data_IF_071044230203
#
_entry.id   IF_071044230203
#
_cell.length_a   1.000
_cell.length_b   1.000
_cell.length_c   1.000
_cell.angle_alpha   90.00
_cell.angle_beta   90.00
_cell.angle_gamma   90.00
#
_symmetry.space_group_name_H-M   'P 1'
#
loop_
_entity.id
_entity.type
_entity.pdbx_description
1 polymer ?
#
# COMPACT_ATOMS: atom_id res chain seq x y z
N UNK A 1 53.06 30.44 17.81
CA UNK A 1 53.16 28.84 18.13
C UNK A 1 51.40 28.53 18.31
N UNK A 2 51.02 27.45 18.24
CA UNK A 2 50.22 26.72 18.43
C UNK A 2 48.21 27.13 18.82
N UNK A 3 47.85 27.17 17.73
CA UNK A 3 46.55 27.19 17.81
C UNK A 3 45.78 26.29 18.71
N UNK A 4 45.12 26.70 19.50
CA UNK A 4 43.82 26.05 20.59
C UNK A 4 42.64 25.89 19.75
N UNK A 5 42.23 24.58 19.03
CA UNK A 5 40.99 24.23 18.42
C UNK A 5 40.48 23.61 19.71
N UNK A 6 39.11 24.63 20.38
CA UNK A 6 37.36 23.85 20.49
C UNK A 6 37.07 23.17 19.74
N UNK A 7 37.37 21.87 20.07
CA UNK A 7 36.54 20.80 19.79
C UNK A 7 34.99 20.97 19.74
N UNK A 8 34.16 21.38 18.65
CA UNK A 8 33.11 21.44 18.14
C UNK A 8 32.55 19.44 18.89
N UNK A 9 31.69 19.62 19.74
CA UNK A 9 30.77 17.88 19.61
C UNK A 9 29.84 18.46 18.86
N UNK A 10 30.01 17.23 18.03
CA UNK A 10 28.55 17.44 17.18
C UNK A 10 27.36 16.97 18.15
N UNK A 11 25.80 18.09 18.34
CA UNK A 11 24.80 17.89 18.60
C UNK A 11 24.31 16.24 17.49
N UNK A 12 23.93 15.78 18.23
CA UNK A 12 23.03 14.49 17.12
C UNK A 12 21.78 14.27 18.32
N UNK A 13 21.38 15.61 17.99
CA UNK A 13 20.00 15.28 18.88
C UNK A 13 19.10 13.90 18.06
N UNK A 14 18.86 13.06 18.47
CA UNK A 14 18.03 12.07 18.39
C UNK A 14 16.43 12.62 18.63
N UNK A 15 15.55 13.19 18.06
CA UNK A 15 14.71 13.45 17.97
C UNK A 15 13.65 12.00 17.86
N UNK A 16 13.38 11.59 18.73
CA UNK A 16 12.44 10.42 19.33
C UNK A 16 10.92 10.44 19.39
N UNK A 17 10.61 10.90 18.12
CA UNK A 17 9.01 11.07 18.11
C UNK A 17 8.13 9.74 19.27
N UNK A 18 7.97 9.66 20.51
CA UNK A 18 7.39 9.24 20.95
C UNK A 18 5.71 9.48 21.13
N UNK A 19 4.95 8.84 19.64
CA UNK A 19 3.96 8.72 18.97
C UNK A 19 3.64 7.26 19.91
N UNK A 20 3.35 7.23 21.42
CA UNK A 20 2.97 6.27 22.23
C UNK A 20 1.18 6.06 21.62
N UNK A 21 0.79 6.27 20.46
CA UNK A 21 -0.53 5.46 20.54
C UNK A 21 -0.20 3.98 21.28
N UNK A 22 -1.48 3.37 21.97
CA UNK A 22 -1.33 2.24 22.47
C UNK A 22 -1.89 1.52 21.38
N UNK A 23 -1.81 0.80 20.46
CA UNK A 23 -2.27 0.22 18.96
C UNK A 23 -2.43 -1.23 19.89
N UNK A 24 -3.33 -1.53 20.43
CA UNK A 24 -4.50 -2.61 21.06
C UNK A 24 -4.72 -3.59 20.10
N UNK A 25 -3.99 -4.65 20.80
CA UNK A 25 -3.97 -6.55 19.86
C UNK A 25 -5.76 -6.54 19.76
N UNK A 26 -5.58 -6.60 18.40
CA UNK A 26 -7.54 -7.52 17.93
C UNK A 26 -8.26 -7.00 18.75
N UNK A 27 -8.68 -5.81 18.38
CA UNK A 27 -10.09 -5.22 18.86
C UNK A 27 -10.74 -5.11 17.01
N UNK A 28 -12.12 -5.63 16.83
CA UNK A 28 -13.14 -5.16 16.35
C UNK A 28 -12.91 -3.89 15.94
N UNK A 29 -11.86 -3.55 14.52
CA UNK A 29 -11.30 -1.82 14.08
C UNK A 29 -11.94 -1.46 13.06
N UNK A 30 -12.16 -0.70 12.33
CA UNK A 30 -12.84 -0.55 11.27
C UNK A 30 -11.24 -0.60 10.14
N UNK A 31 -11.08 -1.55 9.62
CA UNK A 31 -9.60 -1.75 8.73
C UNK A 31 -9.74 -1.64 7.12
N UNK A 32 -10.93 -1.61 6.93
CA UNK A 32 -11.47 -1.95 4.91
C UNK A 32 -12.46 -0.89 4.87
N UNK A 33 -12.18 -0.33 3.45
CA UNK A 33 -13.60 0.49 3.24
C UNK A 33 -13.70 -0.06 2.02
N UNK A 34 -14.53 0.41 1.09
CA UNK A 34 -14.82 0.27 -0.42
C UNK A 34 -15.57 1.20 -0.82
N UNK A 35 -14.67 2.32 -1.89
CA UNK A 35 -15.37 3.16 -2.39
C UNK A 35 -16.06 3.18 -4.00
N UNK A 36 -17.24 3.05 -4.48
CA UNK A 36 -17.92 2.74 -5.15
C UNK A 36 -17.47 3.98 -6.05
N UNK A 37 -17.43 4.33 -7.62
CA UNK A 37 -17.20 5.23 -8.22
C UNK A 37 -18.02 5.30 -9.24
N UNK A 38 -18.72 6.46 -10.24
CA UNK A 38 -19.03 6.21 -11.42
C UNK A 38 -18.43 7.24 -12.17
N UNK A 39 -18.44 6.66 -13.78
CA UNK A 39 -17.79 7.42 -14.86
C UNK A 39 -18.68 7.35 -16.01
N UNK A 40 -19.18 8.51 -16.44
CA UNK A 40 -19.45 8.95 -17.53
C UNK A 40 -19.32 8.68 -18.68
N UNK A 41 -18.47 9.43 -19.09
CA UNK A 41 -17.25 9.25 -20.04
C UNK A 41 -15.67 9.81 -20.17
N UNK A 42 -15.26 8.76 -19.82
CA UNK A 42 -13.60 9.95 -18.98
C UNK A 42 -12.55 8.96 -19.65
N UNK A 43 -11.66 9.51 -19.91
CA UNK A 43 -10.40 8.64 -20.28
C UNK A 43 -9.27 8.76 -18.85
N UNK A 44 -8.81 7.68 -18.69
CA UNK A 44 -7.80 7.29 -17.23
C UNK A 44 -6.49 6.67 -18.20
N UNK A 45 -5.75 7.34 -17.10
CA UNK A 45 -4.41 6.73 -17.34
C UNK A 45 -4.00 5.79 -16.62
N UNK A 46 -3.32 5.01 -17.68
CA UNK A 46 -2.31 3.78 -16.76
C UNK A 46 -1.92 4.16 -15.61
N UNK A 47 -1.34 5.41 -15.02
CA UNK A 47 -0.54 5.27 -13.67
C UNK A 47 -1.99 6.59 -13.11
N UNK A 48 -3.11 5.45 -12.79
CA UNK A 48 -4.31 5.96 -12.37
C UNK A 48 -3.58 5.99 -10.73
N UNK A 49 -3.02 4.90 -10.60
CA UNK A 49 -3.01 4.33 -8.70
C UNK A 49 -1.84 5.63 -8.36
N UNK A 50 -1.03 6.31 -8.90
CA UNK A 50 -0.91 8.08 -8.32
C UNK A 50 -1.72 9.01 -8.62
N UNK A 51 -2.71 8.41 -8.70
CA UNK A 51 -3.63 9.97 -8.74
C UNK A 51 -4.45 9.15 -7.92
N UNK A 52 -4.54 7.78 -7.45
CA UNK A 52 -5.74 7.39 -6.35
C UNK A 52 -4.75 7.96 -5.27
N UNK A 53 -3.34 7.41 -5.08
CA UNK A 53 -2.51 7.97 -3.82
C UNK A 53 -2.98 9.46 -3.26
N UNK A 54 -2.64 10.23 -4.61
CA UNK A 54 -2.95 11.69 -4.51
C UNK A 54 -4.59 12.03 -4.01
N UNK A 55 -5.56 10.89 -4.29
CA UNK A 55 -6.98 11.47 -3.96
C UNK A 55 -7.25 10.87 -2.52
N UNK A 56 -6.37 9.98 -1.87
CA UNK A 56 -6.44 8.78 -0.61
C UNK A 56 -5.58 10.04 0.12
N UNK A 57 -4.35 10.71 -0.23
CA UNK A 57 -3.92 12.01 0.84
C UNK A 57 -4.60 13.25 0.75
N UNK A 58 -5.30 13.49 -0.40
CA UNK A 58 -6.06 14.30 -0.41
C UNK A 58 -7.57 14.35 0.38
N UNK A 59 -7.80 13.15 0.78
CA UNK A 59 -9.50 13.50 1.86
C UNK A 59 -8.53 13.25 3.13
N UNK A 60 -7.10 12.71 3.59
CA UNK A 60 -6.77 12.50 4.58
C UNK A 60 -6.01 14.29 5.11
N UNK A 61 -5.51 14.80 4.17
CA UNK A 61 -5.41 16.28 4.42
C UNK A 61 -6.44 17.36 4.98
N UNK A 62 -7.64 16.93 3.84
CA UNK A 62 -8.94 17.58 4.46
C UNK A 62 -9.64 17.54 6.16
N UNK A 63 -9.17 16.20 6.48
CA UNK A 63 -9.58 15.94 8.00
C UNK A 63 -8.24 16.09 8.97
N UNK A 64 -7.51 15.79 8.84
CA UNK A 64 -6.44 15.45 9.63
C UNK A 64 -4.70 15.68 8.76
N UNK A 65 -4.66 17.40 8.86
CA UNK A 65 -3.23 17.41 7.97
C UNK A 65 -1.92 17.40 8.55
N UNK A 66 -1.72 16.98 9.81
CA UNK A 66 -0.29 16.36 10.30
C UNK A 66 -0.37 15.03 10.06
N UNK A 67 -1.23 13.87 10.37
CA UNK A 67 -0.89 12.49 9.89
C UNK A 67 -0.76 12.99 8.42
N UNK A 68 -1.59 13.67 7.45
CA UNK A 68 -1.12 13.44 6.34
C UNK A 68 -0.09 13.62 6.05
N UNK A 69 0.54 14.98 6.78
CA UNK A 69 1.85 14.95 6.34
C UNK A 69 3.08 14.01 6.97
N UNK A 70 2.96 13.12 8.01
CA UNK A 70 3.63 12.48 8.51
C UNK A 70 3.61 11.19 7.66
N UNK A 71 2.56 10.63 7.08
CA UNK A 71 2.55 9.30 6.46
C UNK A 71 2.92 10.00 5.00
N UNK A 72 2.75 11.19 4.29
CA UNK A 72 3.24 11.42 2.95
C UNK A 72 4.82 11.27 3.21
N UNK A 73 4.89 12.31 4.19
CA UNK A 73 6.86 12.85 3.89
C UNK A 73 7.44 11.61 4.64
N UNK A 74 7.20 11.27 5.80
CA UNK A 74 7.93 10.28 6.75
C UNK A 74 7.76 9.02 6.75
N UNK A 75 6.55 8.84 6.91
CA UNK A 75 6.28 7.24 7.43
C UNK A 75 6.47 6.59 8.89
N UNK A 76 6.88 6.15 9.10
CA UNK A 76 7.63 4.71 10.21
C UNK A 76 8.87 4.45 9.79
N UNK A 77 9.60 5.16 9.89
CA UNK A 77 11.08 4.80 9.63
C UNK A 77 11.62 3.62 10.15
N UNK A 78 12.17 3.29 9.39
CA UNK A 78 13.12 1.95 9.45
C UNK A 78 14.47 1.92 8.77
N UNK A 79 15.20 2.00 9.77
CA UNK A 79 17.12 1.52 9.81
C UNK A 79 17.33 2.57 8.49
N UNK A 80 16.75 3.88 8.65
CA UNK A 80 16.87 5.11 8.03
C UNK A 80 16.56 5.26 6.58
N UNK A 81 15.95 4.24 6.07
CA UNK A 81 15.70 4.44 4.20
C UNK A 81 14.49 3.65 3.75
N UNK A 82 13.79 3.24 4.83
CA UNK A 82 12.19 2.26 3.96
C UNK A 82 11.33 3.07 5.32
N UNK A 83 10.06 3.90 4.82
CA UNK A 83 8.78 3.91 5.59
C UNK A 83 8.30 3.30 5.16
N UNK A 84 7.17 2.60 6.19
CA UNK A 84 6.20 1.98 6.13
C UNK A 84 5.15 3.48 6.42
N UNK A 85 3.84 3.15 5.85
CA UNK A 85 2.95 3.75 5.88
C UNK A 85 1.45 3.43 6.57
N UNK A 86 1.70 1.95 6.81
CA UNK A 86 0.78 0.79 7.43
C UNK A 86 -0.96 0.98 6.75
N UNK A 87 -1.02 1.33 5.21
CA UNK A 87 -2.06 1.20 4.38
C UNK A 87 -1.89 0.49 3.13
N UNK A 88 -2.80 0.23 2.61
CA UNK A 88 -2.70 -0.42 0.85
C UNK A 88 -3.80 0.01 0.20
N UNK A 89 -3.81 0.15 -0.47
CA UNK A 89 -5.41 -0.15 -1.48
C UNK A 89 -5.20 -1.12 -2.92
N UNK A 90 -6.23 -1.71 -3.60
CA UNK A 90 -6.52 -1.79 -4.98
C UNK A 90 -6.04 -1.42 -5.90
N UNK A 91 -6.04 -1.91 -7.12
CA UNK A 91 -5.91 -1.58 -8.53
C UNK A 91 -7.92 -0.88 -8.75
N UNK A 92 -8.60 0.16 -9.57
CA UNK A 92 -9.96 0.05 -10.05
C UNK A 92 -10.27 -1.34 -10.11
N UNK A 93 -11.17 -1.73 -9.38
CA UNK A 93 -12.20 -3.19 -10.34
C UNK A 93 -13.69 -2.86 -11.01
N UNK A 94 -13.33 -2.98 -12.49
CA UNK A 94 -14.45 -2.07 -12.62
C UNK A 94 -15.47 -3.40 -13.65
N UNK A 95 -16.79 -3.10 -12.82
CA UNK A 95 -18.00 -3.93 -13.47
C UNK A 95 -17.82 -4.94 -14.61
N UNK A 96 -17.28 -4.74 -15.36
CA UNK A 96 -17.27 -5.17 -16.46
C UNK A 96 -15.18 -5.34 -16.97
N UNK A 97 -14.77 -6.34 -17.15
CA UNK A 97 -13.49 -6.27 -17.89
C UNK A 97 -13.02 -5.39 -18.54
N UNK A 98 -11.91 -4.67 -18.67
CA UNK A 98 -11.30 -3.56 -19.17
C UNK A 98 -10.22 -4.36 -20.27
N UNK A 99 -10.23 -4.20 -21.69
CA UNK A 99 -8.51 -4.25 -22.36
C UNK A 99 -8.12 -3.01 -22.41
N UNK A 100 -6.79 -3.11 -21.90
CA UNK A 100 -5.82 -2.22 -21.33
C UNK A 100 -5.15 -2.16 -23.04
N UNK A 101 -5.07 -0.87 -23.52
CA UNK A 101 -4.91 -0.89 -24.87
C UNK A 101 -3.16 -0.61 -24.84
N UNK A 102 -2.50 -1.66 -25.73
CA UNK A 102 -1.00 -1.94 -25.69
C UNK A 102 -1.02 -0.48 -26.17
N UNK A 103 0.66 -0.01 -25.74
CA UNK A 103 1.39 0.44 -26.21
C UNK A 103 0.88 2.48 -25.65
N UNK A 104 -0.35 2.52 -24.94
CA UNK A 104 -1.19 3.54 -24.72
C UNK A 104 -1.32 3.91 -23.31
N UNK A 105 -0.83 5.26 -22.91
CA UNK A 105 -0.76 5.79 -21.56
C UNK A 105 -2.11 5.88 -20.99
N UNK A 106 -2.86 5.85 -22.20
CA UNK A 106 -4.73 6.42 -21.60
C UNK A 106 -5.71 5.09 -22.23
N UNK A 107 -6.74 5.03 -21.51
CA UNK A 107 -8.08 4.01 -22.12
C UNK A 107 -9.18 5.13 -21.84
N UNK A 108 -10.40 4.58 -22.57
CA UNK A 108 -11.72 5.29 -21.96
C UNK A 108 -12.38 4.45 -21.47
N UNK A 109 -13.25 4.79 -20.43
CA UNK A 109 -14.02 3.75 -19.54
C UNK A 109 -15.54 4.87 -20.10
N UNK A 110 -16.81 4.49 -20.16
CA UNK A 110 -18.23 4.89 -20.38
C UNK A 110 -19.11 4.29 -19.85
N UNK A 111 -19.88 5.28 -19.12
CA UNK A 111 -20.92 4.86 -18.11
C UNK A 111 -20.31 3.60 -17.04
N UNK A 112 -19.31 3.35 -16.36
CA UNK A 112 -18.82 2.16 -15.90
C UNK A 112 -18.77 2.67 -14.01
N UNK A 113 -18.81 1.74 -13.56
CA UNK A 113 -18.75 1.98 -11.92
C UNK A 113 -17.52 1.54 -12.04
N UNK A 114 -16.46 2.53 -10.71
CA UNK A 114 -15.52 1.11 -9.97
C UNK A 114 -14.89 1.06 -8.48
N UNK A 115 -14.84 -0.06 -7.86
CA UNK A 115 -14.62 0.05 -7.06
C UNK A 115 -13.35 -0.09 -6.39
N UNK A 116 -13.08 0.69 -5.53
CA UNK A 116 -11.49 0.64 -5.16
C UNK A 116 -11.74 0.28 -3.37
N UNK A 117 -10.56 -0.61 -3.13
CA UNK A 117 -10.35 -1.24 -1.18
C UNK A 117 -9.37 -0.64 -1.61
N UNK A 118 -9.46 0.17 -0.13
CA UNK A 118 -9.03 0.73 0.53
C UNK A 118 -8.54 -0.32 1.97
N UNK A 119 -7.49 -0.54 2.28
CA UNK A 119 -7.39 -1.29 4.12
C UNK A 119 -6.03 -0.26 4.94
N UNK A 120 -6.17 -0.21 6.16
CA UNK A 120 -4.97 0.15 7.13
C UNK A 120 -4.73 -0.33 8.31
N UNK A 121 -4.29 -0.55 8.84
CA UNK A 121 -3.52 -1.52 10.31
C UNK A 121 -4.00 0.06 10.89
N UNK A 122 -4.06 0.99 10.74
CA UNK A 122 -4.36 2.61 11.18
C UNK A 122 -5.78 2.57 11.81
N UNK A 123 -7.04 2.50 12.68
CA UNK A 123 -7.85 2.54 12.81
C UNK A 123 -8.51 4.64 12.47
N UNK A 124 -7.34 5.55 12.65
CA UNK A 124 -7.71 6.95 12.69
C UNK A 124 -7.18 7.39 11.09
N UNK A 125 -6.51 6.28 10.62
CA UNK A 125 -6.67 6.39 9.28
C UNK A 125 -7.68 6.45 8.35
N UNK A 126 -8.01 5.68 8.32
CA UNK A 126 -9.46 4.88 7.93
C UNK A 126 -10.95 6.14 8.55
N UNK A 127 -10.59 6.24 9.53
CA UNK A 127 -11.34 7.66 10.54
C UNK A 127 -11.47 9.10 9.36
N UNK A 128 -10.08 9.28 9.57
CA UNK A 128 -9.60 10.75 8.86
C UNK A 128 -10.04 10.42 7.58
N UNK A 129 -10.14 9.34 6.91
CA UNK A 129 -10.16 9.25 4.99
C UNK A 129 -11.45 9.21 5.02
N UNK A 130 -12.35 8.59 5.36
CA UNK A 130 -13.61 8.73 5.64
C UNK A 130 -14.38 10.03 5.84
N UNK A 131 -13.98 10.77 7.27
CA UNK A 131 -14.33 12.11 7.50
C UNK A 131 -13.59 13.09 6.38
N UNK A 132 -12.80 12.85 5.75
CA UNK A 132 -12.24 13.68 4.22
C UNK A 132 -12.75 13.97 3.44
N UNK A 133 -13.42 12.72 2.72
CA UNK A 133 -14.41 12.04 2.12
C UNK A 133 -15.49 12.61 1.50
N UNK A 134 -16.29 12.52 2.83
CA UNK A 134 -17.37 13.41 3.35
C UNK A 134 -17.45 14.73 3.53
N UNK A 135 -16.26 15.64 4.09
CA UNK A 135 -16.15 16.71 3.78
C UNK A 135 -15.98 17.11 2.11
N UNK A 136 -15.54 16.69 1.37
CA UNK A 136 -15.16 17.06 -0.30
C UNK A 136 -16.39 16.99 -0.75
N UNK A 137 -17.33 16.29 -0.56
CA UNK A 137 -18.41 15.69 -1.37
C UNK A 137 -18.17 14.58 -2.20
N UNK A 138 -19.01 14.14 -3.11
CA UNK A 138 -19.34 13.35 -4.19
C UNK A 138 -18.54 13.31 -5.44
N UNK A 139 -17.88 14.68 -5.90
CA UNK A 139 -17.02 14.71 -7.05
C UNK A 139 -15.68 14.20 -6.74
N UNK A 140 -14.98 13.57 -7.72
CA UNK A 140 -13.81 13.37 -7.28
C UNK A 140 -13.20 13.44 -8.95
N UNK A 141 -11.99 13.65 -8.79
CA UNK A 141 -10.66 13.65 -9.72
C UNK A 141 -9.84 12.52 -9.31
N UNK A 142 -9.40 11.67 -10.61
CA UNK A 142 -8.25 10.65 -10.97
C UNK A 142 -8.14 10.85 -12.10
N UNK A 143 -6.31 12.12 -11.58
CA UNK A 143 -5.66 12.56 -12.84
C UNK A 143 -6.64 13.79 -13.28
N UNK A 144 -7.59 13.86 -14.86
CA UNK A 144 -7.55 14.26 -15.49
C UNK A 144 -9.00 14.47 -15.20
N UNK A 145 -9.54 13.01 -15.20
CA UNK A 145 -10.84 12.01 -15.10
C UNK A 145 -11.56 12.75 -14.02
N UNK A 146 -12.82 12.86 -14.27
CA UNK A 146 -13.80 13.50 -13.15
C UNK A 146 -14.68 11.95 -13.07
N UNK A 147 -15.27 11.89 -12.02
CA UNK A 147 -16.21 11.03 -11.36
C UNK A 147 -17.30 11.26 -9.99
N UNK A 148 -17.92 10.90 -10.00
CA UNK A 148 -18.97 10.76 -8.41
C UNK A 148 -18.67 9.45 -7.26
N UNK A 149 -18.75 9.70 -6.30
CA UNK A 149 -18.93 8.91 -5.25
C UNK A 149 -20.07 8.37 -5.19
N UNK A 150 -20.82 7.31 -5.73
CA UNK A 150 -21.47 6.52 -5.31
C UNK A 150 -22.30 6.03 -3.92
N UNK A 151 -21.32 5.36 -3.71
CA UNK A 151 -21.21 4.60 -2.54
C UNK A 151 -19.72 4.37 -1.47
N UNK A 152 -19.92 4.45 -0.42
CA UNK A 152 -18.66 4.39 0.63
C UNK A 152 -19.12 3.48 1.71
N UNK A 153 -18.32 2.04 1.35
CA UNK A 153 -19.13 0.73 2.67
C UNK A 153 -18.02 0.81 3.21
N UNK A 154 -18.38 0.28 4.56
CA UNK A 154 -17.26 -0.16 5.91
C UNK A 154 -17.47 -1.49 5.48
N UNK A 155 -16.30 -2.56 5.29
CA UNK A 155 -16.43 -3.99 4.99
C UNK A 155 -16.12 -4.91 6.48
N UNK A 156 -16.46 -5.88 6.55
CA UNK A 156 -16.04 -6.51 7.26
C UNK A 156 -14.71 -6.82 7.56
N UNK A 157 -14.27 -6.76 9.03
CA UNK A 157 -12.89 -7.10 9.42
C UNK A 157 -12.73 -8.94 8.94
N UNK A 158 -11.68 -8.96 7.83
CA UNK A 158 -10.97 -10.08 7.42
C UNK A 158 -10.37 -10.56 8.84
N UNK A 159 -10.80 -11.39 9.63
CA UNK A 159 -10.12 -12.26 10.42
C UNK A 159 -8.91 -12.99 10.13
N UNK A 160 -7.45 -12.95 10.59
CA UNK A 160 -6.52 -14.12 10.15
C UNK A 160 -7.04 -15.84 10.42
N UNK A 161 -6.83 -16.43 10.10
CA UNK A 161 -6.86 -17.95 10.19
C UNK A 161 -5.44 -18.07 9.90
N UNK A 162 -4.87 -19.49 10.78
CA UNK A 162 -3.33 -19.93 10.60
C UNK A 162 -3.32 -20.74 8.99
N UNK A 163 -4.48 -20.96 8.13
CA UNK A 163 -4.26 -20.73 6.89
C UNK A 163 -5.31 -20.47 5.89
N UNK A 164 -5.05 -19.16 4.89
CA UNK A 164 -5.88 -19.17 3.76
C UNK A 164 -5.63 -18.96 2.96
N UNK A 165 -6.70 -19.13 1.89
CA UNK A 165 -6.18 -18.68 0.18
C UNK A 165 -6.39 -17.51 0.04
N UNK A 166 -5.37 -16.46 -0.86
CA UNK A 166 -5.72 -15.08 -0.46
C UNK A 166 -5.07 -14.63 -2.20
N UNK A 167 -5.83 -13.61 -2.95
CA UNK A 167 -5.51 -13.00 -4.01
C UNK A 167 -5.14 -11.82 -4.70
N UNK A 168 -4.43 -11.10 -4.46
CA UNK A 168 -4.34 -9.82 -4.84
C UNK A 168 -5.16 -9.11 -5.97
N UNK A 169 -5.98 -7.94 -5.44
CA UNK A 169 -7.71 -7.77 -6.20
C UNK A 169 -6.71 -6.03 -7.16
N UNK A 170 -6.36 -6.77 -8.15
CA UNK A 170 -5.54 -5.53 -8.98
C UNK A 170 -4.47 -4.75 -8.23
N UNK A 171 -3.78 -5.50 -7.28
CA UNK A 171 -2.93 -4.77 -6.52
C UNK A 171 -1.36 -5.69 -6.38
N UNK A 172 -0.93 -5.68 -7.42
CA UNK A 172 0.44 -6.99 -7.66
C UNK A 172 1.19 -6.95 -6.66
N UNK A 173 1.22 -8.15 -6.23
CA UNK A 173 2.79 -8.24 -4.69
C UNK A 173 3.75 -7.97 -4.99
N UNK A 174 4.44 -7.14 -5.04
CA UNK A 174 6.19 -6.63 -5.43
C UNK A 174 7.24 -6.54 -4.41
N UNK A 175 8.44 -7.25 -4.32
CA UNK A 175 9.16 -7.71 -3.90
C UNK A 175 10.64 -7.26 -4.31
N UNK A 176 11.21 -6.46 -3.52
CA UNK A 176 13.00 -5.98 -4.61
C UNK A 176 13.83 -6.72 -3.68
N UNK A 177 14.81 -7.19 -4.67
CA UNK A 177 16.01 -7.55 -4.23
C UNK A 177 17.05 -6.43 -4.39
N UNK A 178 17.86 -5.63 -3.76
CA UNK A 178 19.37 -4.88 -3.56
C UNK A 178 20.31 -5.51 -3.90
N UNK A 179 21.17 -5.84 -5.27
CA UNK A 179 22.25 -6.45 -5.65
C UNK A 179 22.94 -5.49 -5.65
N UNK A 180 23.89 -5.39 -4.77
CA UNK A 180 25.13 -4.30 -4.34
C UNK A 180 26.18 -4.55 -5.90
N UNK A 181 25.89 -5.00 -6.63
CA UNK A 181 27.37 -5.27 -7.53
C UNK A 181 26.20 -5.23 -8.98
N UNK A 182 24.71 -5.13 -9.16
CA UNK A 182 24.48 -4.54 -10.26
C UNK A 182 23.67 -3.25 -10.52
N UNK A 183 23.50 -1.70 -11.35
CA UNK A 183 22.89 -0.34 -11.14
C UNK A 183 21.55 -1.44 -11.10
N UNK A 184 20.92 -2.11 -10.68
CA UNK A 184 19.30 -2.26 -10.84
C UNK A 184 18.65 -2.62 -9.44
N UNK A 185 17.30 -2.62 -9.32
CA UNK A 185 16.47 -3.59 -8.61
C UNK A 185 16.00 -4.61 -9.14
N UNK A 186 16.16 -5.71 -8.70
CA UNK A 186 15.37 -7.03 -8.98
C UNK A 186 13.88 -7.06 -8.50
N UNK A 187 13.08 -7.00 -9.66
CA UNK A 187 11.81 -7.73 -9.02
C UNK A 187 12.04 -9.39 -8.89
N UNK A 188 11.40 -9.41 -7.83
CA UNK A 188 11.25 -10.74 -7.37
C UNK A 188 10.11 -11.63 -7.93
N UNK A 189 9.79 -12.52 -8.68
CA UNK A 189 8.53 -13.57 -9.33
C UNK A 189 8.16 -14.42 -8.33
N UNK A 190 7.17 -15.35 -8.18
CA UNK A 190 6.62 -15.98 -6.97
C UNK A 190 7.01 -17.43 -7.32
N UNK A 191 7.92 -17.63 -8.14
CA UNK A 191 8.75 -19.05 -8.27
C UNK A 191 10.41 -19.06 -7.98
N UNK A 192 10.68 -17.67 -7.59
CA UNK A 192 12.33 -17.31 -6.93
C UNK A 192 11.66 -17.88 -5.42
N UNK A 193 12.96 -18.41 -5.48
CA UNK A 193 13.48 -19.06 -3.95
C UNK A 193 13.74 -18.07 -3.10
N UNK A 194 14.04 -17.20 -2.94
CA UNK A 194 13.78 -15.89 -2.15
C UNK A 194 12.48 -15.15 -2.24
N UNK A 195 11.23 -15.21 -2.61
CA UNK A 195 10.27 -14.16 -2.82
C UNK A 195 9.31 -14.57 -1.61
N UNK A 196 9.41 -16.01 -1.50
CA UNK A 196 8.13 -16.19 0.13
C UNK A 196 9.07 -15.74 1.48
N UNK A 197 10.28 -16.20 1.64
CA UNK A 197 11.62 -15.59 2.25
C UNK A 197 11.45 -13.94 2.63
N UNK A 198 11.57 -13.57 1.31
CA UNK A 198 11.56 -11.84 1.72
C UNK A 198 10.03 -11.44 2.13
N UNK A 199 9.25 -11.64 1.47
CA UNK A 199 7.77 -11.31 1.78
C UNK A 199 7.32 -11.91 3.06
N UNK A 200 8.10 -12.77 3.94
CA UNK A 200 8.02 -13.07 5.38
C UNK A 200 8.77 -12.18 5.98
N UNK A 201 9.72 -11.92 6.07
CA UNK A 201 10.78 -10.38 6.58
C UNK A 201 10.12 -9.58 6.51
N UNK A 202 9.41 -8.95 5.35
CA UNK A 202 8.74 -8.03 5.32
C UNK A 202 7.32 -7.69 5.97
N UNK A 203 6.74 -8.66 5.99
CA UNK A 203 5.84 -9.07 7.23
C UNK A 203 6.40 -8.66 8.59
N UNK A 204 7.47 -9.46 8.99
CA UNK A 204 7.84 -9.41 10.32
C UNK A 204 8.42 -8.40 10.61
N UNK A 205 8.97 -7.44 10.08
CA UNK A 205 9.51 -5.81 10.23
C UNK A 205 8.27 -4.96 9.97
N UNK A 206 6.97 -5.49 9.13
CA UNK A 206 5.84 -4.68 9.23
C UNK A 206 5.13 -4.74 11.08
N UNK A 207 5.19 -5.70 11.39
CA UNK A 207 4.93 -6.12 12.70
C UNK A 207 5.60 -5.15 13.65
N UNK A 208 7.09 -5.54 14.04
CA UNK A 208 7.78 -5.21 14.73
C UNK A 208 7.56 -3.55 14.76
N UNK A 209 7.55 -2.85 13.82
CA UNK A 209 7.96 -1.48 13.47
C UNK A 209 5.88 -0.61 13.91
N UNK A 210 4.96 -1.86 13.53
CA UNK A 210 3.79 -1.49 14.08
C UNK A 210 3.50 -1.42 15.92
N UNK A 211 3.66 -2.40 16.13
CA UNK A 211 3.24 -2.64 17.57
C UNK A 211 4.37 -2.27 18.51
N UNK A 212 5.74 -2.12 17.77
CA UNK A 212 7.10 -2.36 18.74
C UNK A 212 7.19 -3.46 19.52
N UNK A 213 6.93 -4.43 19.06
CA UNK A 213 7.22 -5.82 19.75
C UNK A 213 7.14 -7.22 18.82
N UNK A 214 7.78 -8.28 18.93
CA UNK A 214 8.19 -9.36 17.85
C UNK A 214 6.71 -9.67 17.57
N UNK A 215 6.22 -10.43 16.83
CA UNK A 215 5.08 -11.39 16.83
C UNK A 215 5.37 -12.47 17.64
N UNK A 216 4.40 -13.33 18.32
CA UNK A 216 4.72 -14.55 19.16
C UNK A 216 5.12 -15.67 18.58
N UNK A 217 4.76 -15.55 16.85
CA UNK A 217 5.29 -16.50 15.81
C UNK A 217 5.45 -15.82 14.60
N UNK A 218 6.74 -16.49 14.34
CA UNK A 218 7.39 -16.11 13.31
C UNK A 218 7.23 -16.67 11.84
N UNK A 219 6.40 -17.77 12.34
CA UNK A 219 6.52 -19.09 11.20
C UNK A 219 5.32 -18.47 10.12
N UNK A 220 6.15 -18.48 8.86
CA UNK A 220 4.81 -18.04 7.84
C UNK A 220 5.42 -18.69 6.23
N UNK A 221 4.78 -19.59 6.13
CA UNK A 221 5.29 -20.08 4.19
C UNK A 221 3.95 -19.84 3.86
N UNK A 222 4.47 -19.82 2.42
CA UNK A 222 3.19 -19.43 1.41
C UNK A 222 3.82 -20.55 0.23
N UNK A 223 2.69 -20.43 -0.19
CA UNK A 223 2.43 -21.95 -1.85
C UNK A 223 1.80 -21.13 -2.86
N UNK A 224 2.31 -20.43 -3.70
CA UNK A 224 2.03 -19.81 -4.88
C UNK A 224 1.27 -21.01 -5.72
N UNK A 225 -0.33 -20.61 -6.09
CA UNK A 225 -1.18 -21.81 -6.83
C UNK A 225 -1.05 -20.83 -8.00
N UNK A 226 -0.57 -19.82 -8.64
CA UNK A 226 -0.49 -19.28 -9.35
C UNK A 226 0.71 -18.42 -9.93
N UNK A 227 1.87 -19.01 -11.15
CA UNK A 227 2.91 -18.13 -11.37
C UNK A 227 2.53 -17.09 -12.36
N UNK A 228 2.41 -15.88 -11.82
CA UNK A 228 1.78 -14.74 -12.81
C UNK A 228 2.26 -12.99 -12.53
N UNK A 229 2.65 -12.34 -13.13
CA UNK A 229 3.23 -11.54 -12.86
C UNK A 229 2.36 -10.30 -13.89
N UNK A 230 2.65 -9.28 -13.54
CA UNK A 230 2.01 -8.03 -14.16
C UNK A 230 2.98 -6.80 -13.97
N UNK A 231 3.01 -5.61 -14.86
CA UNK A 231 3.50 -4.36 -14.82
C UNK A 231 3.01 -3.80 -13.73
N UNK A 232 3.41 -2.78 -13.14
CA UNK A 232 3.02 -1.80 -11.94
C UNK A 232 3.26 -0.25 -12.42
N UNK A 233 2.93 0.24 -13.45
CA UNK A 233 3.16 1.82 -13.47
C UNK A 233 3.69 2.31 -12.66
N UNK A 234 4.65 2.97 -12.73
CA UNK A 234 4.99 3.85 -11.65
C UNK A 234 5.32 5.44 -11.89
N UNK A 235 4.36 6.03 -11.35
CA UNK A 235 5.10 7.77 -11.89
C UNK A 235 4.92 8.77 -10.12
N UNK A 236 6.22 9.11 -10.16
CA UNK A 236 6.29 10.32 -8.83
C UNK A 236 7.23 11.22 -9.56
N UNK A 237 7.09 12.28 -8.23
CA UNK A 237 7.82 13.58 -8.87
C UNK A 237 8.88 13.48 -7.94
N UNK A 238 9.95 13.78 -8.56
CA UNK A 238 11.04 14.03 -7.89
C UNK A 238 11.88 14.83 -6.99
N UNK A 239 12.78 15.01 -6.31
CA UNK A 239 12.73 16.15 -5.01
C UNK A 239 13.31 17.54 -6.28
N UNK A 240 14.35 17.43 -7.08
CA UNK A 240 14.46 18.03 -8.00
C UNK A 240 13.59 18.96 -9.14
N UNK A 241 12.03 18.28 -8.76
CA UNK A 241 11.29 18.83 -9.60
C UNK A 241 10.42 17.81 -10.59
N UNK A 242 11.57 17.00 -11.50
CA UNK A 242 11.83 16.46 -11.98
C UNK A 242 10.37 14.97 -12.07
N UNK A 243 10.06 14.55 -13.44
CA UNK A 243 9.12 12.99 -12.98
C UNK A 243 9.51 11.89 -13.26
N UNK A 244 9.88 11.16 -12.40
CA UNK A 244 10.37 9.58 -12.88
C UNK A 244 9.09 9.14 -13.36
N UNK A 245 9.22 8.21 -14.37
CA UNK A 245 8.15 7.51 -14.72
C UNK A 245 9.04 5.89 -15.49
N UNK A 246 8.31 5.05 -14.85
CA UNK A 246 9.08 3.93 -14.84
C UNK A 246 8.20 2.15 -14.63
N UNK A 247 8.67 1.10 -13.97
CA UNK A 247 7.62 0.37 -14.10
C UNK A 247 8.19 -0.57 -12.76
N UNK A 248 7.37 -1.21 -11.93
CA UNK A 248 7.12 -2.26 -10.98
C UNK A 248 6.76 -3.28 -11.59
N UNK A 249 7.30 -4.55 -11.45
CA UNK A 249 6.92 -6.10 -11.99
C UNK A 249 6.47 -6.84 -10.13
N UNK A 250 5.11 -6.80 -10.29
CA UNK A 250 4.51 -7.74 -9.34
C UNK A 250 3.98 -8.69 -9.42
N UNK A 251 3.69 -9.71 -8.84
CA UNK A 251 2.77 -11.12 -8.50
C UNK A 251 1.28 -10.76 -8.10
N UNK A 252 0.59 -11.46 -9.39
CA UNK A 252 -0.88 -11.10 -9.53
C UNK A 252 -1.58 -12.70 -9.33
N UNK A 253 -1.19 -13.94 -8.76
CA UNK A 253 -1.08 -14.68 -9.20
C UNK A 253 -2.42 -15.74 -7.15
N UNK A 254 -2.99 -15.96 -7.25
CA UNK A 254 -3.34 -16.96 -5.89
C UNK A 254 -2.20 -17.57 -5.09
N UNK A 255 -2.47 -17.59 -3.81
CA UNK A 255 -1.45 -18.55 -3.07
C UNK A 255 -2.08 -18.71 -2.23
N UNK A 256 -1.54 -19.69 -1.19
CA UNK A 256 -2.02 -20.44 0.11
C UNK A 256 -1.10 -19.76 0.78
N UNK A 257 -1.52 -19.21 2.10
CA UNK A 257 -0.58 -18.71 3.08
C UNK A 257 -1.02 -19.61 4.39
N UNK A 258 -0.09 -19.80 5.23
CA UNK A 258 -0.02 -20.92 6.62
C UNK A 258 1.07 -20.40 7.32
N UNK A 259 0.38 -20.30 8.74
CA UNK A 259 1.65 -20.09 9.79
C UNK A 259 0.96 -19.33 11.26
N UNK A 260 1.47 -18.16 11.30
CA UNK A 260 1.37 -16.27 11.92
C UNK A 260 0.23 -15.87 11.82
N UNK A 261 -0.99 -16.27 12.32
CA UNK A 261 -2.08 -15.31 12.44
C UNK A 261 -1.90 -13.68 12.47
N UNK A 262 -0.85 -13.38 13.25
CA UNK A 262 -0.39 -12.14 13.53
C UNK A 262 0.06 -11.32 12.11
N UNK A 263 1.62 -12.49 11.41
CA UNK A 263 1.76 -11.80 10.44
C UNK A 263 0.70 -12.26 9.32
N UNK A 264 -0.33 -12.85 9.07
CA UNK A 264 -1.35 -12.54 7.94
C UNK A 264 -1.98 -11.54 8.28
N UNK A 265 -2.55 -11.47 9.49
CA UNK A 265 -3.33 -10.08 9.63
C UNK A 265 -2.78 -8.63 8.88
N UNK A 266 -1.43 -8.64 9.58
CA UNK A 266 -0.81 -7.89 9.03
C UNK A 266 -0.82 -7.51 7.95
N UNK A 267 -0.27 -8.44 6.68
CA UNK A 267 -0.75 -7.86 5.30
C UNK A 267 -1.87 -8.28 4.76
N UNK A 268 -3.11 -8.70 5.59
CA UNK A 268 -4.53 -7.88 5.42
C UNK A 268 -4.94 -6.33 5.23
N UNK A 269 -4.39 -6.07 6.76
CA UNK A 269 -4.44 -5.19 7.05
C UNK A 269 -3.79 -4.15 6.15
N UNK A 270 -2.70 -4.01 5.84
CA UNK A 270 -1.38 -2.97 4.97
C UNK A 270 -0.67 -3.54 4.01
N UNK A 271 -0.96 -4.58 3.62
CA UNK A 271 -0.93 -5.03 2.27
C UNK A 271 0.52 -5.62 2.14
N UNK A 272 0.31 -7.24 1.52
CA UNK A 272 1.35 -8.28 1.28
C UNK A 272 2.94 -7.38 0.10
N UNK A 273 4.22 -7.74 1.01
CA UNK A 273 5.16 -6.65 0.52
C UNK A 273 5.56 -5.93 0.43
N UNK A 274 5.93 -4.60 -0.99
CA UNK A 274 6.39 -3.64 -1.05
C UNK A 274 4.97 -2.90 -1.58
N UNK A 275 5.58 -1.07 -1.60
CA UNK A 275 4.94 -0.50 -2.54
C UNK A 275 3.77 -0.44 -1.89
N UNK A 276 2.88 -0.30 -0.99
CA UNK A 276 1.91 -1.18 -0.42
C UNK A 276 0.79 0.69 -0.75
N UNK A 277 1.39 1.52 0.05
CA UNK A 277 0.58 2.75 -0.41
C UNK A 277 0.30 3.70 -1.94
N UNK A 278 1.28 2.60 -2.16
CA UNK A 278 1.50 2.89 -3.96
C UNK A 278 0.22 2.04 -5.03
N UNK A 279 -0.48 0.95 -4.57
CA UNK A 279 -1.33 0.35 -5.02
C UNK A 279 -0.95 -1.06 -5.43
N UNK A 280 -0.08 -1.76 -4.51
CA UNK A 280 0.06 -2.86 -4.19
C UNK A 280 0.50 -3.43 -2.93
N UNK A 281 -0.22 -4.97 -3.38
CA UNK A 281 -0.33 -6.16 -2.44
C UNK A 281 -1.22 -5.95 -1.46
N UNK A 282 -2.41 -5.60 -1.92
CA UNK A 282 -3.58 -5.41 -1.50
C UNK A 282 -4.10 -6.93 -1.47
N UNK A 283 -4.69 -7.54 -1.11
CA UNK A 283 -4.61 -9.28 -1.33
C UNK A 283 -6.49 -9.24 -0.52
N UNK A 284 -6.93 -10.29 -0.96
CA UNK A 284 -8.61 -10.62 -0.15
C UNK A 284 -8.36 -11.85 -0.64
N UNK A 285 -9.59 -12.27 0.28
CA UNK A 285 -9.56 -14.18 0.14
C UNK A 285 -10.59 -14.51 -0.47
N UNK A 286 -9.83 -15.67 -1.41
CA UNK A 286 -10.65 -16.15 -2.53
C UNK A 286 -11.67 -17.02 -1.80
N UNK A 287 -13.24 -16.34 -2.65
CA UNK A 287 -14.38 -17.44 -2.15
C UNK A 287 -13.78 -18.58 -2.60
N UNK A 288 -14.26 -19.88 -2.06
CA UNK A 288 -13.94 -20.92 -2.89
C UNK A 288 -16.24 -20.60 -3.56
N UNK A 289 -15.78 -21.15 -5.07
CA UNK A 289 -16.83 -20.89 -5.39
C UNK A 289 -17.53 -22.53 -5.25
#
# INVERSE_FOLDING_TARGET
MMEGREKLIPYKRKIVYAFSFPFQKFKETIMRIAITFHFQNQELSIFYRYHLQGLIFGYLRSSHKVLAALLHNIGFPYNGRARFKFFCFSGLVFETPLKLPKGREHFWIRNMTAKLYISSAMDDFIKHLLFGLFKKGEFIRIGRSKGRVLEVAVLEPIQAESEMVLKPVFSPIVMKLYKRNEKGRLFLESDDKEFGIKLKENLIKKYEIFYQEPPENKHLDFEFLEHRTAPVPIKKKLEDGSWYRGESIGNIGKFRVKGSRELIQMGLDCGFGSQNSMGCGFCDVVKME
#
